data_IF_282217033507
#
_entry.id   IF_282217033507
#
_cell.length_a   1.000
_cell.length_b   1.000
_cell.length_c   1.000
_cell.angle_alpha   90.00
_cell.angle_beta   90.00
_cell.angle_gamma   90.00
#
_symmetry.space_group_name_H-M   'P 1'
#
loop_
_entity.id
_entity.type
_entity.pdbx_description
1 polymer ?
#
# COMPACT_ATOMS: atom_id res chain seq x y z
N UNK A 1 -44.50 -11.40 29.96
CA UNK A 1 -44.21 -10.79 30.61
C UNK A 1 -43.89 -11.30 31.90
N UNK A 2 -42.53 -10.73 31.86
CA UNK A 2 -42.35 -10.52 33.51
C UNK A 2 -41.82 -9.11 34.17
N UNK A 3 -42.62 -8.61 35.25
CA UNK A 3 -42.54 -7.32 36.03
C UNK A 3 -41.27 -7.63 37.08
N UNK A 4 -40.45 -6.04 37.37
CA UNK A 4 -39.95 -6.02 38.44
C UNK A 4 -38.23 -5.56 37.70
N UNK A 5 -37.78 -4.24 38.20
CA UNK A 5 -38.16 -3.31 38.98
C UNK A 5 -36.76 -1.91 38.85
N UNK A 6 -37.60 -0.82 39.17
CA UNK A 6 -36.79 0.44 39.28
C UNK A 6 -35.16 0.91 38.99
N UNK A 7 -35.36 1.46 38.35
CA UNK A 7 -34.03 2.43 37.67
C UNK A 7 -34.04 3.79 37.86
N UNK A 8 -33.92 4.32 38.88
CA UNK A 8 -34.26 5.83 39.36
C UNK A 8 -33.09 6.60 38.30
N UNK A 9 -33.57 7.76 38.03
CA UNK A 9 -32.80 8.64 37.42
C UNK A 9 -31.28 9.28 38.34
N UNK A 10 -30.08 9.35 37.75
CA UNK A 10 -29.07 9.56 38.00
C UNK A 10 -29.40 11.37 38.23
N UNK A 11 -29.17 11.31 39.34
CA UNK A 11 -29.16 12.68 40.07
C UNK A 11 -27.69 14.03 39.39
N UNK A 12 -27.64 15.20 39.21
CA UNK A 12 -26.78 15.94 39.28
C UNK A 12 -25.28 15.30 40.10
N UNK A 13 -24.27 15.38 39.09
CA UNK A 13 -23.53 16.32 40.25
C UNK A 13 -22.66 17.19 39.38
N UNK A 14 -23.12 18.14 38.89
CA UNK A 14 -22.56 19.79 38.89
C UNK A 14 -21.73 19.48 39.89
N UNK A 15 -20.34 19.66 39.77
CA UNK A 15 -19.39 19.62 40.86
C UNK A 15 -19.30 21.27 40.85
N UNK A 16 -20.08 21.93 41.32
CA UNK A 16 -20.76 23.68 41.58
C UNK A 16 -19.65 23.50 42.80
N UNK A 17 -18.10 23.80 42.67
CA UNK A 17 -17.69 24.71 43.54
C UNK A 17 -18.14 25.07 44.86
N UNK A 18 -18.35 24.60 45.84
CA UNK A 18 -19.53 25.31 46.61
C UNK A 18 -18.06 26.70 47.31
N UNK A 19 -18.64 27.43 46.74
CA UNK A 19 -17.34 28.62 47.07
C UNK A 19 -18.17 28.99 48.76
N UNK A 20 -17.52 28.76 49.58
CA UNK A 20 -18.20 29.42 50.78
C UNK A 20 -18.87 30.94 50.96
N UNK A 21 -20.11 31.22 51.36
CA UNK A 21 -20.72 32.30 51.48
C UNK A 21 -19.87 33.15 52.48
N UNK A 22 -19.10 33.86 52.51
CA UNK A 22 -18.04 34.90 53.34
C UNK A 22 -17.66 36.27 52.25
N UNK A 23 -18.10 36.38 51.37
CA UNK A 23 -17.77 37.44 50.57
C UNK A 23 -18.79 38.81 51.16
N UNK A 24 -18.30 39.01 52.80
CA UNK A 24 -18.68 40.29 52.95
C UNK A 24 -17.76 41.60 52.00
N UNK A 25 -18.30 42.47 51.44
CA UNK A 25 -17.52 43.85 50.86
C UNK A 25 -16.66 44.17 51.48
N UNK A 26 -15.68 44.39 51.41
CA UNK A 26 -14.21 44.87 52.32
C UNK A 26 -13.59 43.77 52.59
N UNK A 27 -13.17 43.14 51.91
CA UNK A 27 -11.98 42.06 52.19
C UNK A 27 -10.51 42.47 51.34
N UNK A 28 -9.87 43.53 52.40
CA UNK A 28 -8.79 44.08 52.11
C UNK A 28 -7.97 42.93 52.58
N UNK A 29 -7.15 42.10 52.39
CA UNK A 29 -6.33 40.75 53.21
C UNK A 29 -5.02 42.23 53.25
N UNK A 30 -4.34 41.83 54.66
CA UNK A 30 -3.59 43.06 55.20
C UNK A 30 -2.56 41.82 55.08
N UNK A 31 -1.26 41.47 54.66
CA UNK A 31 -0.08 40.73 54.39
C UNK A 31 0.51 41.68 55.13
N UNK A 32 1.63 40.87 56.18
CA UNK A 32 2.91 41.36 56.61
C UNK A 32 3.63 41.60 55.34
N UNK A 33 4.32 42.89 55.50
CA UNK A 33 5.28 43.44 54.38
C UNK A 33 6.52 42.76 54.18
N UNK A 34 7.10 41.29 55.09
CA UNK A 34 8.36 40.14 54.58
C UNK A 34 7.61 38.93 53.50
N UNK A 35 6.23 38.88 53.82
CA UNK A 35 5.16 37.81 53.18
C UNK A 35 4.98 38.48 51.73
N UNK A 36 4.60 39.78 51.40
CA UNK A 36 4.74 40.47 49.97
C UNK A 36 5.91 40.59 49.64
N UNK A 37 6.99 40.65 49.81
CA UNK A 37 8.43 40.55 49.31
C UNK A 37 8.87 39.58 48.74
N UNK A 38 8.37 38.04 49.85
CA UNK A 38 8.61 36.69 49.30
C UNK A 38 7.54 36.48 48.02
N UNK A 39 6.32 36.90 48.52
CA UNK A 39 5.38 36.31 47.27
C UNK A 39 5.34 37.21 45.74
N UNK A 40 5.96 38.50 45.89
CA UNK A 40 6.59 39.27 44.71
C UNK A 40 7.59 38.72 44.16
N UNK A 41 7.96 38.23 45.07
CA UNK A 41 9.90 37.37 44.30
C UNK A 41 9.25 36.29 43.59
N UNK A 42 8.63 35.30 44.14
CA UNK A 42 7.75 33.90 43.94
C UNK A 42 7.32 34.26 42.48
N UNK A 43 6.42 35.31 42.31
CA UNK A 43 5.65 35.75 40.98
C UNK A 43 6.71 35.94 40.08
N UNK A 44 7.90 36.73 40.53
CA UNK A 44 8.98 36.78 39.29
C UNK A 44 9.59 35.48 38.79
N UNK A 45 9.55 34.79 40.09
CA UNK A 45 10.32 33.53 39.68
C UNK A 45 9.08 32.19 38.89
N UNK A 46 8.07 32.98 38.65
CA UNK A 46 7.04 31.97 37.52
C UNK A 46 7.81 32.23 36.46
N UNK A 47 7.81 30.58 35.97
CA UNK A 47 8.32 30.82 34.14
C UNK A 47 7.15 31.77 33.40
N UNK A 48 7.72 32.86 32.41
CA UNK A 48 6.75 33.32 31.81
C UNK A 48 5.93 32.46 30.98
N UNK A 49 4.67 32.37 31.09
CA UNK A 49 3.88 31.75 30.51
C UNK A 49 3.33 31.62 29.27
N UNK A 50 3.71 31.08 28.00
CA UNK A 50 3.50 31.29 26.98
C UNK A 50 2.25 32.18 26.43
N UNK A 51 2.23 33.34 26.11
CA UNK A 51 1.39 34.27 25.37
C UNK A 51 -0.18 33.08 24.76
N UNK A 52 -1.17 33.39 25.23
CA UNK A 52 -2.02 32.63 24.52
C UNK A 52 -2.07 32.35 22.92
N UNK A 53 -1.77 33.61 22.47
CA UNK A 53 -2.42 33.95 21.11
C UNK A 53 -0.64 32.92 20.33
N UNK A 54 0.31 32.86 21.18
CA UNK A 54 1.46 31.82 20.60
C UNK A 54 0.97 30.65 20.99
N UNK A 55 0.58 30.13 21.98
CA UNK A 55 -0.11 28.55 21.94
C UNK A 55 -1.44 28.01 21.08
N UNK A 56 -1.73 29.36 20.43
CA UNK A 56 -2.98 29.30 19.37
C UNK A 56 -2.22 29.09 18.24
N UNK A 57 -1.19 29.68 18.06
CA UNK A 57 -0.43 29.72 16.51
C UNK A 57 -0.07 28.70 16.44
N UNK A 58 0.74 28.06 17.66
CA UNK A 58 1.64 26.60 17.17
C UNK A 58 0.28 25.48 17.31
N UNK A 59 -0.71 25.45 17.65
CA UNK A 59 -1.99 25.03 17.68
C UNK A 59 -2.17 24.91 16.04
N UNK A 60 -2.53 25.76 15.40
CA UNK A 60 -2.84 26.10 14.35
C UNK A 60 -1.12 25.73 13.25
N UNK A 61 -0.27 26.24 13.31
CA UNK A 61 1.29 25.08 12.26
C UNK A 61 0.64 23.67 12.99
N UNK A 62 0.82 23.17 13.80
CA UNK A 62 0.62 21.86 13.62
C UNK A 62 -0.53 21.44 13.21
N UNK A 63 -1.58 21.70 13.18
CA UNK A 63 -3.30 21.65 12.61
C UNK A 63 -2.88 21.47 10.95
N UNK A 64 -2.13 22.46 10.85
CA UNK A 64 -1.52 22.88 9.21
C UNK A 64 -0.90 21.54 8.53
N UNK A 65 0.37 21.32 9.38
CA UNK A 65 1.21 20.47 9.12
C UNK A 65 0.68 19.19 9.17
N UNK A 66 -0.36 18.58 10.05
CA UNK A 66 -1.00 17.04 10.01
C UNK A 66 -2.08 17.27 9.13
N UNK A 67 -2.92 18.29 8.86
CA UNK A 67 -3.60 18.03 7.57
C UNK A 67 -2.57 18.24 6.41
N UNK A 68 -1.93 18.73 6.21
CA UNK A 68 -0.82 18.16 4.62
C UNK A 68 -0.32 17.05 4.66
N UNK A 69 0.34 16.76 5.98
CA UNK A 69 0.46 15.49 5.72
C UNK A 69 -0.42 14.12 5.58
N UNK A 70 -1.12 14.67 5.58
CA UNK A 70 -2.62 13.21 5.53
C UNK A 70 -3.02 13.68 3.89
N UNK A 71 -2.68 14.66 4.09
CA UNK A 71 -2.98 14.93 2.17
C UNK A 71 -1.79 14.03 1.31
N UNK A 72 -0.79 14.19 1.60
CA UNK A 72 0.00 13.50 0.82
C UNK A 72 0.29 11.79 1.04
N UNK A 73 -0.21 11.54 2.46
CA UNK A 73 -0.32 10.31 2.57
C UNK A 73 -1.40 9.48 1.41
N UNK A 74 -2.62 10.17 1.67
CA UNK A 74 -3.99 9.78 1.07
C UNK A 74 -3.28 9.98 -0.50
N UNK A 75 -2.86 10.75 -1.20
CA UNK A 75 -2.15 10.91 -2.42
C UNK A 75 -1.33 9.86 -2.69
N UNK A 76 -0.11 9.62 -2.04
CA UNK A 76 0.97 8.12 -2.37
C UNK A 76 -0.11 7.19 -2.32
N UNK A 77 -1.32 6.78 -1.31
CA UNK A 77 -2.27 5.85 -1.17
C UNK A 77 -2.91 5.41 -2.56
N UNK A 78 -3.54 6.52 -3.11
CA UNK A 78 -3.99 6.52 -4.18
C UNK A 78 -3.03 5.88 -5.44
N UNK A 79 -1.54 6.40 -5.81
CA UNK A 79 -1.21 6.23 -6.38
C UNK A 79 -0.35 4.58 -6.40
N UNK A 80 -0.60 4.25 -5.24
CA UNK A 80 -0.08 2.62 -5.10
C UNK A 80 -1.21 2.17 -5.36
N UNK A 81 -2.60 2.43 -5.35
CA UNK A 81 -3.75 1.63 -4.89
C UNK A 81 -3.62 1.47 -6.50
N UNK A 82 -3.65 2.58 -7.71
CA UNK A 82 -3.39 2.32 -9.18
C UNK A 82 -2.46 1.26 -9.37
N UNK A 83 -1.31 1.42 -9.00
CA UNK A 83 -0.08 0.77 -9.16
C UNK A 83 -0.24 -1.10 -9.40
N UNK A 84 -0.99 -1.23 -7.96
CA UNK A 84 -1.45 -2.63 -7.16
C UNK A 84 -2.94 -2.86 -8.63
N UNK A 85 -3.57 -2.18 -9.04
CA UNK A 85 -4.51 -2.43 -10.16
C UNK A 85 -3.96 -2.49 -10.95
N UNK A 86 -3.01 -2.23 -11.74
CA UNK A 86 -2.37 -2.77 -13.21
C UNK A 86 -1.29 -3.68 -12.67
N UNK A 87 -0.84 -3.98 -11.59
CA UNK A 87 -0.39 -5.27 -11.45
C UNK A 87 -0.95 -6.67 -11.22
N UNK A 88 -2.54 -6.45 -10.45
CA UNK A 88 -3.59 -7.08 -10.66
C UNK A 88 -3.64 -7.76 -11.86
N UNK A 89 -4.17 -6.71 -12.61
CA UNK A 89 -4.55 -6.76 -14.69
C UNK A 89 -3.53 -7.79 -15.21
N UNK A 90 -1.68 -7.24 -14.99
CA UNK A 90 -0.64 -8.13 -15.85
C UNK A 90 -0.97 -9.88 -14.81
N UNK A 91 -1.22 -9.71 -13.77
CA UNK A 91 -1.95 -11.26 -12.89
C UNK A 91 -2.59 -11.90 -13.90
N UNK A 92 -3.84 -11.31 -14.49
CA UNK A 92 -5.18 -12.32 -14.75
C UNK A 92 -4.01 -11.81 -15.98
N UNK A 93 -3.63 -10.93 -17.13
CA UNK A 93 -3.43 -11.42 -18.46
C UNK A 93 -1.81 -12.82 -18.81
N UNK A 94 -1.03 -13.07 -17.71
CA UNK A 94 -0.47 -14.18 -17.64
C UNK A 94 -0.75 -14.88 -16.67
N UNK A 95 -2.22 -15.08 -16.27
CA UNK A 95 -2.72 -16.20 -15.75
C UNK A 95 -2.14 -16.76 -14.45
N UNK A 96 -1.48 -15.75 -13.35
CA UNK A 96 -0.82 -15.83 -12.53
C UNK A 96 -2.02 -15.74 -11.12
N UNK A 97 -1.73 -16.72 -10.25
CA UNK A 97 -2.38 -16.46 -9.15
C UNK A 97 -2.38 -15.08 -8.03
N UNK A 98 -3.79 -14.96 -7.65
CA UNK A 98 -3.39 -13.17 -7.23
C UNK A 98 -2.49 -13.19 -5.96
N UNK A 99 -1.46 -14.01 -5.75
CA UNK A 99 -0.34 -13.82 -4.41
C UNK A 99 -0.40 -12.01 -4.49
N UNK A 100 -1.07 -10.95 -5.02
CA UNK A 100 -1.04 -9.73 -4.92
C UNK A 100 -1.82 -8.86 -3.87
N UNK A 101 -2.77 -9.97 -3.38
CA UNK A 101 -3.88 -9.68 -2.35
C UNK A 101 -3.45 -9.45 -0.88
N UNK A 102 -2.57 -10.44 -0.61
CA UNK A 102 -1.84 -11.03 0.47
C UNK A 102 -0.80 -9.86 0.86
N UNK A 103 0.13 -9.12 -0.20
CA UNK A 103 0.68 -8.06 0.02
C UNK A 103 0.22 -6.34 0.68
N UNK A 104 1.29 -6.79 1.70
CA UNK A 104 1.28 -5.40 2.50
C UNK A 104 2.01 -3.96 2.24
N UNK A 105 2.19 -4.15 1.26
CA UNK A 105 3.32 -2.85 0.22
C UNK A 105 2.99 -3.18 -1.39
N UNK A 106 3.36 -2.05 -1.86
CA UNK A 106 3.86 -2.08 -3.56
C UNK A 106 5.29 -2.88 -3.94
N UNK A 107 5.92 -2.61 -3.41
CA UNK A 107 7.41 -3.46 -3.43
C UNK A 107 7.14 -4.98 -3.28
N UNK A 108 6.37 -5.00 -2.58
CA UNK A 108 5.87 -7.15 -1.89
C UNK A 108 5.17 -7.38 -2.78
N UNK A 109 4.01 -6.93 -3.33
CA UNK A 109 3.44 -7.43 -4.47
C UNK A 109 4.01 -7.40 -5.82
N UNK A 110 5.05 -6.79 -6.37
CA UNK A 110 6.04 -6.44 -7.19
C UNK A 110 6.85 -7.60 -7.02
N UNK A 111 7.37 -8.02 -5.96
CA UNK A 111 8.56 -9.14 -5.74
C UNK A 111 7.85 -10.43 -5.91
N UNK A 112 6.80 -10.34 -5.48
CA UNK A 112 5.43 -11.46 -5.52
C UNK A 112 4.95 -12.24 -6.73
N UNK A 113 4.81 -11.03 -7.24
CA UNK A 113 4.65 -11.10 -9.01
C UNK A 113 5.53 -11.96 -9.73
N UNK A 114 7.25 -10.83 -9.79
CA UNK A 114 7.96 -11.39 -10.46
C UNK A 114 8.33 -12.91 -10.09
N UNK A 115 8.43 -13.43 -8.75
CA UNK A 115 8.34 -14.95 -8.16
C UNK A 115 7.65 -15.85 -8.65
N UNK A 116 6.15 -15.63 -8.74
CA UNK A 116 5.04 -16.22 -9.22
C UNK A 116 4.94 -16.65 -11.06
N UNK A 117 5.93 -15.33 -11.73
CA UNK A 117 5.96 -15.61 -13.15
C UNK A 117 7.31 -16.53 -13.22
N UNK A 118 8.55 -16.39 -12.52
CA UNK A 118 9.46 -17.38 -12.96
C UNK A 118 8.48 -18.92 -12.40
N UNK A 119 8.04 -18.90 -11.65
CA UNK A 119 7.68 -20.55 -11.31
C UNK A 119 6.56 -20.67 -12.19
N UNK A 120 5.96 -20.24 -12.34
CA UNK A 120 4.82 -20.85 -13.43
C UNK A 120 5.47 -21.23 -14.85
N UNK A 121 6.33 -20.18 -15.66
CA UNK A 121 7.26 -20.13 -16.83
C UNK A 121 8.42 -20.83 -17.09
N UNK A 122 8.72 -21.49 -15.64
CA UNK A 122 10.07 -22.25 -15.47
C UNK A 122 11.30 -21.03 -15.84
N UNK A 123 11.21 -19.99 -15.86
CA UNK A 123 12.66 -18.84 -15.73
C UNK A 123 13.16 -18.73 -14.59
N UNK A 124 13.75 -20.12 -14.54
CA UNK A 124 14.45 -20.12 -12.74
C UNK A 124 16.18 -19.28 -13.09
N UNK A 125 16.19 -18.65 -14.35
CA UNK A 125 17.95 -18.42 -14.52
C UNK A 125 17.43 -16.84 -14.32
N UNK A 126 16.11 -16.38 -13.98
CA UNK A 126 16.00 -14.80 -13.88
C UNK A 126 16.20 -14.40 -12.41
N UNK A 127 17.58 -13.83 -12.41
CA UNK A 127 17.38 -13.08 -11.02
C UNK A 127 16.43 -11.80 -10.64
N UNK A 128 15.82 -12.00 -9.59
CA UNK A 128 15.52 -10.69 -9.27
C UNK A 128 15.89 -9.96 -7.78
N UNK A 129 16.34 -8.60 -8.54
CA UNK A 129 17.11 -7.48 -7.60
C UNK A 129 16.18 -6.93 -7.39
N UNK A 130 15.95 -7.25 -5.43
CA UNK A 130 15.30 -6.69 -4.70
C UNK A 130 15.66 -5.15 -4.86
N UNK A 131 16.62 -4.51 -4.47
CA UNK A 131 17.41 -3.50 -4.11
C UNK A 131 17.04 -2.40 -5.42
N UNK A 132 17.36 -3.06 -6.94
CA UNK A 132 17.07 -2.43 -8.22
C UNK A 132 15.65 -1.59 -8.53
N UNK A 133 15.01 -1.94 -9.79
CA UNK A 133 14.42 -1.06 -10.15
C UNK A 133 13.30 -2.67 -10.51
N UNK A 134 12.58 -2.58 -9.60
CA UNK A 134 11.18 -3.60 -9.71
C UNK A 134 10.46 -3.49 -11.21
N UNK A 135 10.00 -1.98 -11.52
CA UNK A 135 9.40 -2.18 -12.69
C UNK A 135 9.68 -2.39 -14.37
N UNK A 136 10.90 -2.11 -14.41
CA UNK A 136 11.96 -2.59 -15.38
C UNK A 136 12.25 -4.32 -15.59
N UNK A 137 12.10 -4.99 -14.09
CA UNK A 137 12.26 -6.19 -13.98
C UNK A 137 11.58 -6.73 -14.39
N UNK A 138 10.28 -6.63 -14.21
CA UNK A 138 8.73 -6.85 -14.35
C UNK A 138 8.48 -6.46 -15.92
N UNK A 139 8.54 -5.62 -16.57
CA UNK A 139 8.60 -5.38 -17.84
C UNK A 139 9.27 -6.29 -18.93
N UNK A 140 10.99 -6.63 -18.48
CA UNK A 140 11.90 -7.69 -18.96
C UNK A 140 11.31 -8.66 -19.06
N UNK A 141 10.98 -9.84 -17.54
CA UNK A 141 10.37 -10.44 -17.33
C UNK A 141 9.10 -11.38 -18.30
N UNK A 142 8.24 -9.85 -18.21
CA UNK A 142 6.88 -10.06 -18.85
C UNK A 142 6.72 -10.20 -20.79
N UNK A 143 8.82 -9.26 -20.92
CA UNK A 143 8.46 -9.47 -22.54
C UNK A 143 9.53 -11.26 -22.73
N UNK A 144 10.61 -11.50 -21.84
CA UNK A 144 10.92 -12.45 -22.09
C UNK A 144 9.77 -14.11 -22.44
N UNK A 145 9.20 -13.79 -21.59
CA UNK A 145 7.83 -14.63 -21.11
C UNK A 145 7.27 -14.74 -22.43
N UNK A 146 6.69 -13.82 -23.05
CA UNK A 146 6.29 -13.41 -24.58
C UNK A 146 6.86 -13.93 -25.29
N UNK A 147 8.29 -13.94 -26.16
CA UNK A 147 9.03 -14.08 -26.72
C UNK A 147 9.16 -15.48 -26.51
N UNK A 148 9.10 -16.82 -25.76
CA UNK A 148 9.29 -17.68 -25.47
C UNK A 148 8.00 -18.39 -25.41
N UNK A 149 6.44 -17.77 -25.17
CA UNK A 149 5.57 -18.16 -25.68
C UNK A 149 5.54 -18.20 -26.65
N UNK A 150 5.90 -17.43 -27.61
CA UNK A 150 5.47 -17.24 -29.12
C UNK A 150 6.73 -18.30 -30.05
N UNK A 151 7.62 -18.61 -29.34
CA UNK A 151 8.77 -19.43 -29.87
C UNK A 151 7.87 -20.54 -29.84
N UNK A 152 7.33 -21.36 -28.24
CA UNK A 152 6.85 -22.30 -28.41
C UNK A 152 5.51 -22.80 -29.03
N UNK A 153 4.99 -21.71 -29.41
CA UNK A 153 3.92 -21.94 -30.26
C UNK A 153 4.82 -21.73 -32.01
N UNK A 154 5.08 -21.62 -32.17
CA UNK A 154 5.89 -21.65 -33.94
C UNK A 154 6.99 -23.01 -33.79
N UNK A 155 7.48 -23.12 -32.89
CA UNK A 155 7.41 -24.90 -32.84
C UNK A 155 6.89 -26.15 -32.52
N UNK A 156 5.93 -25.52 -31.99
CA UNK A 156 4.58 -26.76 -31.93
C UNK A 156 3.61 -26.63 -33.37
N UNK A 157 3.71 -25.26 -34.46
CA UNK A 157 2.97 -25.17 -35.53
C UNK A 157 3.80 -26.25 -36.22
N UNK A 158 5.21 -25.80 -36.46
CA UNK A 158 6.13 -26.17 -37.55
C UNK A 158 6.01 -27.96 -36.85
N UNK A 159 5.76 -28.61 -35.69
CA UNK A 159 6.20 -29.91 -35.36
C UNK A 159 4.76 -30.69 -35.85
N UNK A 160 3.70 -29.57 -35.68
CA UNK A 160 2.30 -30.18 -36.76
C UNK A 160 2.39 -30.49 -37.81
N UNK A 161 2.99 -29.20 -38.74
CA UNK A 161 3.18 -29.38 -39.90
C UNK A 161 3.89 -30.64 -40.50
N UNK A 162 5.39 -30.60 -40.03
CA UNK A 162 6.35 -31.98 -40.07
C UNK A 162 5.78 -33.06 -39.59
N UNK A 163 5.15 -33.41 -38.46
CA UNK A 163 5.37 -34.57 -37.62
C UNK A 163 4.26 -35.13 -37.24
N UNK A 164 2.84 -35.02 -37.56
CA UNK A 164 1.63 -36.20 -38.13
C UNK A 164 1.34 -35.97 -39.88
N UNK A 165 2.08 -37.15 -40.25
CA UNK A 165 1.84 -37.91 -41.31
C UNK A 165 1.77 -36.56 -42.97
N UNK A 166 2.08 -35.36 -42.71
CA UNK A 166 2.25 -34.87 -44.37
C UNK A 166 4.08 -34.95 -44.57
N UNK A 167 3.85 -36.35 -45.32
CA UNK A 167 4.66 -36.42 -46.50
C UNK A 167 5.01 -35.49 -46.91
N UNK A 168 5.88 -34.55 -47.27
CA UNK A 168 5.75 -33.79 -48.16
C UNK A 168 6.15 -34.47 -49.10
N UNK A 169 5.72 -34.59 -49.90
CA UNK A 169 5.21 -35.21 -51.15
C UNK A 169 6.21 -33.68 -52.36
N UNK A 170 7.15 -33.94 -52.15
CA UNK A 170 7.96 -32.87 -52.87
C UNK A 170 7.60 -33.26 -54.11
N UNK A 171 6.84 -32.72 -55.12
CA UNK A 171 6.10 -32.73 -55.88
C UNK A 171 7.37 -32.95 -57.35
N UNK A 172 8.69 -32.44 -57.08
CA UNK A 172 9.89 -32.34 -57.46
C UNK A 172 10.35 -34.27 -57.76
N UNK A 173 10.42 -34.58 -56.06
CA UNK A 173 11.16 -36.19 -56.15
C UNK A 173 10.06 -36.85 -56.46
N UNK A 174 8.94 -36.84 -56.29
CA UNK A 174 7.74 -37.69 -57.14
C UNK A 174 7.67 -37.98 -58.89
N UNK A 175 8.03 -36.42 -59.54
CA UNK A 175 7.98 -36.33 -60.80
C UNK A 175 9.49 -37.09 -60.67
N UNK A 176 10.12 -37.39 -60.44
CA UNK A 176 11.45 -37.97 -59.86
C UNK A 176 11.01 -39.52 -60.38
N UNK A 177 10.44 -39.74 -58.96
CA UNK A 177 10.29 -41.25 -58.99
C UNK A 177 9.48 -41.87 -60.12
N UNK A 178 8.29 -41.29 -60.07
CA UNK A 178 7.79 -41.50 -61.71
C UNK A 178 8.13 -41.59 -62.85
N UNK A 179 9.05 -40.54 -63.02
CA UNK A 179 10.21 -40.58 -64.79
C UNK A 179 11.28 -41.75 -64.13
N UNK A 180 11.46 -42.04 -63.59
CA UNK A 180 12.96 -43.19 -63.19
C UNK A 180 11.66 -44.77 -62.55
N UNK A 181 10.94 -44.61 -62.78
CA UNK A 181 9.98 -45.98 -63.03
C UNK A 181 9.61 -47.21 -61.88
N UNK A 182 10.23 -46.30 -60.12
CA UNK A 182 10.87 -46.59 -58.96
C UNK A 182 9.28 -46.63 -58.40
N UNK A 183 8.41 -47.68 -58.68
CA UNK A 183 7.54 -48.02 -57.31
C UNK A 183 8.02 -49.07 -56.68
N UNK A 184 7.52 -48.66 -55.55
CA UNK A 184 8.06 -49.46 -53.94
C UNK A 184 7.00 -50.58 -53.87
N UNK A 185 7.73 -51.58 -54.19
CA UNK A 185 7.38 -52.92 -54.40
C UNK A 185 7.37 -53.27 -52.61
#
# INVERSE_FOLDING_TARGET
MPKEKGREPAGNTSSGLAVPSSFQKDNTITIPQEEYKRLKEAYRKLPDIMPREEIDRRVELERNSLTKARMQAEADAFRDSQKLSELEKKCQDYYIPSTIKEATSVKEAKLAFLEAMKRKYSVSKFRVDEAGDLDSQIENLCLLVQELTAYKQMVNTRQREVGVGKIINNTKAQKLKVRLGVSDA
#
